data_IF_019662498717
#
_entry.id   IF_019662498717
#
_cell.length_a   1.000
_cell.length_b   1.000
_cell.length_c   1.000
_cell.angle_alpha   90.00
_cell.angle_beta   90.00
_cell.angle_gamma   90.00
#
_symmetry.space_group_name_H-M   'P 1'
#
loop_
_entity.id
_entity.type
_entity.pdbx_description
1 polymer ?
#
# COMPACT_ATOMS: atom_id res chain seq x y z
N UNK A 1 -6.95 -33.15 39.27
CA UNK A 1 -5.71 -32.53 39.53
C UNK A 1 -4.59 -32.48 38.48
N UNK A 2 -4.47 -31.43 37.99
CA UNK A 2 -3.64 -30.33 38.28
C UNK A 2 -4.31 -29.21 37.62
N UNK A 3 -4.99 -28.22 38.56
CA UNK A 3 -5.23 -26.87 38.32
C UNK A 3 -4.34 -25.85 39.46
N UNK A 4 -3.51 -25.40 39.16
CA UNK A 4 -2.51 -24.48 39.50
C UNK A 4 -1.19 -24.04 38.94
N UNK A 5 -0.84 -23.06 38.76
CA UNK A 5 0.37 -22.94 37.61
C UNK A 5 0.55 -21.47 36.85
N UNK A 6 -0.71 -21.59 36.09
CA UNK A 6 -0.57 -20.20 35.05
C UNK A 6 -0.56 -18.78 35.62
N UNK A 7 -1.12 -18.32 37.11
CA UNK A 7 -1.56 -17.52 37.56
C UNK A 7 0.14 -17.06 38.54
N UNK A 8 0.84 -17.16 39.03
CA UNK A 8 1.96 -17.02 39.43
C UNK A 8 2.94 -17.09 39.09
N UNK A 9 2.83 -17.99 37.54
CA UNK A 9 3.86 -17.54 36.24
C UNK A 9 3.71 -15.91 35.70
N UNK A 10 2.63 -15.84 35.24
CA UNK A 10 2.10 -13.95 35.20
C UNK A 10 2.49 -13.40 35.79
N UNK A 11 2.41 -13.45 36.86
CA UNK A 11 2.34 -12.89 38.04
C UNK A 11 4.19 -12.66 38.60
N UNK A 12 4.69 -13.63 38.43
CA UNK A 12 6.42 -13.63 38.59
C UNK A 12 7.05 -13.01 37.02
N UNK A 13 6.51 -12.96 35.76
CA UNK A 13 6.87 -12.57 34.47
C UNK A 13 6.22 -10.21 35.12
N UNK A 14 5.34 -10.28 35.28
CA UNK A 14 4.40 -9.10 35.85
C UNK A 14 5.65 -8.29 36.97
N UNK A 15 6.66 -8.94 38.13
CA UNK A 15 7.82 -8.53 38.93
C UNK A 15 9.27 -8.41 37.99
N UNK A 16 9.47 -9.18 36.71
CA UNK A 16 10.54 -9.13 36.25
C UNK A 16 10.15 -7.98 35.46
N UNK A 17 9.05 -7.37 34.44
CA UNK A 17 9.10 -6.87 33.48
C UNK A 17 8.85 -5.41 34.07
N UNK A 18 8.23 -5.18 35.04
CA UNK A 18 8.67 -3.48 35.73
C UNK A 18 9.56 -3.14 36.36
N UNK A 19 10.71 -3.88 36.51
CA UNK A 19 12.50 -3.28 36.28
C UNK A 19 13.15 -3.86 35.66
N UNK A 20 12.60 -4.61 34.30
CA UNK A 20 13.63 -4.57 33.04
C UNK A 20 12.89 -3.47 32.29
N UNK A 21 13.28 -2.34 32.21
CA UNK A 21 13.19 -1.25 31.58
C UNK A 21 13.53 -1.45 30.36
N UNK A 22 14.25 -2.41 29.24
CA UNK A 22 15.09 -2.32 27.96
C UNK A 22 14.67 -3.38 27.23
N UNK A 23 13.41 -4.09 27.60
CA UNK A 23 13.40 -5.28 26.68
C UNK A 23 11.65 -5.09 25.86
N UNK A 24 11.74 -5.70 24.75
CA UNK A 24 10.42 -5.69 23.71
C UNK A 24 9.63 -6.50 24.16
N UNK A 25 9.73 -7.21 25.44
CA UNK A 25 8.63 -7.97 26.19
C UNK A 25 7.51 -7.46 26.80
N UNK A 26 8.01 -5.40 26.85
CA UNK A 26 7.11 -4.43 27.03
C UNK A 26 5.23 -4.97 26.65
N UNK A 27 5.38 -4.81 25.46
CA UNK A 27 3.51 -4.69 24.88
C UNK A 27 2.98 -6.35 24.60
N UNK A 28 3.97 -6.93 24.40
CA UNK A 28 3.75 -9.41 24.98
C UNK A 28 3.11 -8.68 26.23
N UNK A 29 3.77 -8.16 27.02
CA UNK A 29 3.37 -8.57 28.38
C UNK A 29 2.41 -7.77 29.10
N UNK A 30 2.09 -6.24 28.81
CA UNK A 30 0.58 -5.72 28.35
C UNK A 30 -0.71 -6.51 27.94
N UNK A 31 -0.24 -6.72 26.86
CA UNK A 31 -0.99 -8.15 25.94
C UNK A 31 -1.29 -9.41 27.27
N UNK A 32 -0.15 -10.01 27.64
CA UNK A 32 -0.62 -10.65 28.26
C UNK A 32 -0.99 -10.68 29.70
N UNK A 33 -1.32 -9.51 30.07
CA UNK A 33 -1.83 -8.64 31.79
C UNK A 33 -3.03 -8.85 31.44
N UNK A 34 -3.51 -7.96 30.34
CA UNK A 34 -4.62 -8.47 29.71
C UNK A 34 -5.84 -9.44 29.80
N UNK A 35 -4.84 -10.24 29.52
CA UNK A 35 -5.48 -12.03 29.70
C UNK A 35 -5.89 -12.61 30.91
N UNK A 36 -4.78 -12.04 32.06
CA UNK A 36 -4.91 -12.38 33.18
C UNK A 36 -6.33 -13.24 33.46
N UNK A 37 -6.44 -14.34 34.69
CA UNK A 37 -7.62 -14.65 35.08
C UNK A 37 -8.31 -13.64 36.42
N UNK A 38 -6.83 -13.26 37.08
CA UNK A 38 -7.32 -12.15 38.55
C UNK A 38 -6.72 -10.60 37.60
N UNK A 39 -7.49 -9.89 37.17
CA UNK A 39 -7.68 -8.56 37.48
C UNK A 39 -7.62 -7.80 38.06
N UNK A 40 -8.06 -8.23 39.63
CA UNK A 40 -7.98 -7.22 40.38
C UNK A 40 -5.85 -7.20 40.91
N UNK A 41 -5.84 -8.49 41.04
CA UNK A 41 -3.98 -8.71 41.53
C UNK A 41 -3.33 -7.78 40.35
N UNK A 42 -3.54 -7.95 39.11
CA UNK A 42 -2.88 -7.05 37.98
C UNK A 42 -2.78 -5.57 38.24
N UNK A 43 -4.24 -4.96 38.68
CA UNK A 43 -4.45 -3.68 38.97
C UNK A 43 -3.41 -3.49 40.62
N UNK A 44 -3.31 -4.22 40.89
CA UNK A 44 -2.64 -3.79 42.52
C UNK A 44 -1.12 -3.93 42.35
N UNK A 45 -0.60 -4.55 41.11
CA UNK A 45 0.87 -5.05 40.78
C UNK A 45 1.28 -3.45 39.92
N UNK A 46 0.31 -3.02 39.42
CA UNK A 46 0.64 -1.96 38.12
C UNK A 46 0.38 -0.38 39.38
N UNK A 47 -0.27 -0.14 40.11
CA UNK A 47 -0.29 0.57 41.28
C UNK A 47 0.83 0.69 41.87
N UNK A 48 1.67 -0.05 42.06
CA UNK A 48 2.59 -0.08 43.07
C UNK A 48 3.90 0.44 41.98
N UNK A 49 4.16 0.16 41.11
CA UNK A 49 4.68 0.40 40.09
C UNK A 49 4.65 2.22 39.79
N UNK A 50 3.57 2.66 39.81
CA UNK A 50 4.00 4.54 39.70
C UNK A 50 4.24 4.65 40.65
N UNK A 51 5.01 4.12 41.52
CA UNK A 51 5.97 5.06 43.15
C UNK A 51 7.06 4.98 42.30
N UNK A 52 7.26 3.83 41.12
CA UNK A 52 9.09 4.05 40.94
C UNK A 52 9.64 5.24 40.24
N UNK A 53 11.28 5.15 40.46
CA UNK A 53 11.66 6.29 40.23
C UNK A 53 12.00 6.74 39.19
N UNK A 54 12.26 5.55 37.69
CA UNK A 54 11.87 5.19 36.77
C UNK A 54 10.59 5.72 35.93
N UNK A 55 10.72 7.06 34.99
CA UNK A 55 9.33 7.60 34.63
C UNK A 55 8.66 6.43 33.31
N UNK A 56 9.72 6.22 32.80
CA UNK A 56 9.01 4.48 31.45
C UNK A 56 8.18 3.40 32.76
N UNK A 57 8.71 3.38 33.94
CA UNK A 57 8.22 2.07 34.52
C UNK A 57 6.45 2.46 34.88
N UNK A 58 6.78 3.98 35.71
CA UNK A 58 5.54 4.92 35.89
C UNK A 58 4.14 4.97 34.96
N UNK A 59 4.81 5.54 33.54
CA UNK A 59 4.35 5.87 32.18
C UNK A 59 3.69 3.92 31.64
N UNK A 60 4.32 3.02 31.39
CA UNK A 60 4.09 1.36 30.99
C UNK A 60 3.25 1.79 32.28
N UNK A 61 2.99 1.69 33.62
CA UNK A 61 1.76 1.41 34.27
C UNK A 61 1.06 2.07 34.35
N UNK A 62 0.59 3.32 33.99
CA UNK A 62 -0.54 4.13 33.39
C UNK A 62 -1.11 3.54 32.32
N UNK A 63 -0.47 3.12 31.37
CA UNK A 63 -1.32 2.63 30.19
C UNK A 63 -1.51 1.33 30.43
N UNK A 64 -0.93 0.13 31.15
CA UNK A 64 -1.59 -1.11 31.43
C UNK A 64 -2.93 -0.75 32.55
N UNK A 65 -2.78 0.40 33.37
CA UNK A 65 -3.80 0.79 34.21
C UNK A 65 -5.14 1.04 33.52
N UNK A 66 -5.22 2.29 32.32
CA UNK A 66 -5.69 2.59 31.08
C UNK A 66 -7.02 1.30 30.84
N UNK A 67 -5.93 0.18 30.42
CA UNK A 67 -7.14 -1.33 30.23
C UNK A 67 -7.59 -2.12 30.98
N UNK A 68 -6.72 -2.22 32.22
CA UNK A 68 -7.46 -2.87 32.96
C UNK A 68 -8.26 -2.53 34.20
N UNK A 69 -8.07 -1.18 34.42
CA UNK A 69 -8.76 -0.63 35.70
C UNK A 69 -10.54 -0.85 35.12
N UNK A 70 -11.44 -1.51 35.66
CA UNK A 70 -12.59 -1.26 35.49
C UNK A 70 -13.27 0.44 36.28
N UNK A 71 -14.63 0.65 35.84
CA UNK A 71 -15.52 1.37 36.28
C UNK A 71 -15.56 1.27 37.53
N UNK A 72 -15.34 2.25 38.68
CA UNK A 72 -15.44 2.12 40.02
C UNK A 72 -14.03 1.83 41.28
N UNK A 73 -13.29 1.52 40.47
CA UNK A 73 -11.60 1.26 40.91
C UNK A 73 -10.81 2.78 41.02
N UNK A 74 -11.57 3.07 42.88
CA UNK A 74 -11.16 4.16 43.27
C UNK A 74 -9.94 4.44 43.27
N UNK A 75 -9.42 3.11 43.63
CA UNK A 75 -7.54 3.02 44.15
C UNK A 75 -6.72 3.40 42.98
N UNK A 76 -7.41 2.78 42.23
CA UNK A 76 -6.67 2.80 40.97
C UNK A 76 -6.71 4.34 40.19
N UNK A 77 -7.73 5.13 40.36
CA UNK A 77 -8.35 6.10 39.61
C UNK A 77 -7.35 7.03 40.40
N UNK A 78 -7.35 7.11 41.73
CA UNK A 78 -6.54 8.28 42.52
C UNK A 78 -4.85 7.82 42.37
N UNK A 79 -4.40 6.53 41.88
CA UNK A 79 -2.76 6.57 41.53
C UNK A 79 -2.32 7.36 40.31
N UNK A 80 -3.11 7.30 39.43
CA UNK A 80 -3.80 7.65 37.87
C UNK A 80 -3.64 9.47 38.03
N UNK A 81 -4.27 10.14 39.06
CA UNK A 81 -4.38 11.28 39.81
C UNK A 81 -3.33 12.04 40.14
N UNK A 82 -2.98 10.56 41.03
CA UNK A 82 -1.39 11.33 41.47
C UNK A 82 -0.40 11.45 40.36
N UNK A 83 -0.23 10.77 39.35
CA UNK A 83 0.31 10.95 37.94
C UNK A 83 0.24 12.27 37.35
N UNK A 84 -0.67 13.24 37.66
CA UNK A 84 -0.72 14.25 36.70
C UNK A 84 0.05 15.39 37.69
N UNK A 85 0.69 14.92 38.47
CA UNK A 85 1.57 16.29 39.49
C UNK A 85 2.94 15.20 39.42
N UNK A 86 3.40 14.83 38.44
CA UNK A 86 4.54 13.40 38.23
C UNK A 86 5.57 14.96 37.77
N UNK A 87 6.78 14.58 38.35
CA UNK A 87 7.79 15.47 37.73
C UNK A 87 7.95 15.33 35.61
N UNK A 88 7.97 14.07 35.58
CA UNK A 88 7.86 13.67 34.22
C UNK A 88 6.92 13.85 33.45
N UNK A 89 7.17 14.68 32.02
CA UNK A 89 5.87 15.61 31.05
C UNK A 89 4.97 14.08 30.80
N UNK A 90 5.98 13.02 30.10
CA UNK A 90 5.14 11.90 29.75
C UNK A 90 4.26 11.35 30.45
N UNK A 91 4.59 10.77 32.07
CA UNK A 91 4.04 10.40 32.95
C UNK A 91 2.28 11.01 33.46
N UNK A 92 2.70 12.29 32.88
CA UNK A 92 1.79 13.59 33.63
C UNK A 92 0.70 13.23 32.58
N UNK A 93 1.19 13.61 31.36
CA UNK A 93 0.04 13.36 29.76
C UNK A 93 -0.55 11.86 29.50
N UNK A 94 -0.13 10.64 29.68
CA UNK A 94 -0.26 9.64 29.95
C UNK A 94 -1.35 9.37 31.26
N UNK A 95 -1.18 9.58 31.95
CA UNK A 95 -2.28 10.05 33.08
C UNK A 95 -3.25 10.68 32.88
N UNK A 96 -3.46 11.69 32.25
CA UNK A 96 -4.57 12.39 31.68
C UNK A 96 -5.46 11.94 31.13
N UNK A 97 -4.68 11.08 29.79
CA UNK A 97 -5.16 9.83 28.92
C UNK A 97 -6.00 8.97 29.28
N UNK A 98 -5.03 8.03 30.31
CA UNK A 98 -5.46 6.76 31.37
C UNK A 98 -7.04 7.29 31.65
N UNK A 99 -7.39 8.75 32.59
CA UNK A 99 -8.32 8.89 32.81
C UNK A 99 -9.36 9.32 32.01
N UNK A 100 -9.09 9.62 30.77
CA UNK A 100 -10.02 10.04 29.60
C UNK A 100 -10.74 8.97 29.74
N UNK A 101 -9.95 7.76 29.45
CA UNK A 101 -10.51 6.16 28.84
C UNK A 101 -11.11 5.69 30.18
N UNK A 102 -11.09 5.96 31.35
CA UNK A 102 -11.28 5.53 32.42
C UNK A 102 -12.85 5.58 32.76
N UNK A 103 -12.92 7.62 32.30
CA UNK A 103 -14.00 8.46 32.52
C UNK A 103 -15.23 7.97 31.72
N UNK A 104 -14.79 7.31 30.27
CA UNK A 104 -15.51 6.95 29.42
C UNK A 104 -15.92 5.54 29.81
N UNK A 105 -15.41 4.20 30.53
CA UNK A 105 -16.36 3.17 30.53
C UNK A 105 -17.07 3.46 31.76
N UNK A 106 -16.79 4.60 32.69
CA UNK A 106 -18.04 4.61 33.96
C UNK A 106 -18.81 4.96 33.36
N UNK A 107 -19.29 6.10 32.32
CA UNK A 107 -20.73 6.92 31.54
C UNK A 107 -21.07 5.96 30.85
N UNK A 108 -20.68 4.90 30.21
CA UNK A 108 -20.98 3.42 29.71
C UNK A 108 -21.75 2.76 30.73
N UNK A 109 -21.06 2.27 31.93
CA UNK A 109 -21.42 1.74 33.01
C UNK A 109 -22.66 2.26 33.60
N UNK A 110 -22.59 3.73 33.94
CA UNK A 110 -24.10 4.58 34.45
C UNK A 110 -25.14 5.02 32.86
N UNK A 111 -24.70 4.53 32.05
CA UNK A 111 -25.69 4.64 30.83
C UNK A 111 -26.31 3.27 30.69
N UNK A 112 -26.01 2.15 30.96
CA UNK A 112 -26.44 0.92 30.52
C UNK A 112 -26.25 0.61 28.85
N UNK A 113 -26.05 1.44 28.44
CA UNK A 113 -25.73 1.44 26.81
C UNK A 113 -24.77 0.42 26.39
N UNK A 114 -24.73 -0.83 25.72
CA UNK A 114 -23.91 -1.42 25.18
C UNK A 114 -23.44 -0.94 23.60
N UNK A 115 -23.69 0.47 23.44
CA UNK A 115 -23.82 0.63 21.93
C UNK A 115 -22.33 2.07 22.09
N UNK A 116 -21.48 1.69 21.51
CA UNK A 116 -20.36 2.29 20.50
C UNK A 116 -20.24 0.84 19.97
N UNK A 117 -21.18 0.50 18.94
CA UNK A 117 -20.83 0.01 17.65
C UNK A 117 -20.73 0.95 16.72
N UNK A 118 -19.46 1.36 16.07
CA UNK A 118 -18.79 2.56 15.39
C UNK A 118 -20.38 2.69 13.88
N UNK A 119 -20.78 3.87 13.74
CA UNK A 119 -21.79 3.89 12.91
C UNK A 119 -21.93 4.84 12.46
N UNK A 120 -20.88 5.43 11.62
CA UNK A 120 -21.12 6.58 10.55
C UNK A 120 -22.63 7.15 10.31
N UNK A 121 -22.83 7.41 10.58
CA UNK A 121 -24.19 8.54 9.89
C UNK A 121 -24.79 10.07 10.83
N UNK A 122 -24.09 10.42 11.64
CA UNK A 122 -24.67 11.94 12.12
C UNK A 122 -23.90 13.19 12.07
N UNK A 123 -24.06 13.10 10.73
CA UNK A 123 -23.37 14.56 10.12
C UNK A 123 -24.90 15.25 9.86
N UNK A 124 -25.64 15.80 10.72
CA UNK A 124 -26.20 17.30 10.15
C UNK A 124 -26.99 17.39 11.88
N UNK A 125 -26.37 18.78 12.71
CA UNK A 125 -26.78 19.46 12.85
C UNK A 125 -25.61 20.17 14.09
N UNK A 126 -24.78 20.98 13.24
CA UNK A 126 -24.78 22.06 14.11
C UNK A 126 -23.84 22.31 15.45
N UNK A 127 -21.94 21.83 15.01
CA UNK A 127 -21.25 23.09 15.81
C UNK A 127 -20.18 22.27 14.98
N UNK A 128 -19.70 23.56 14.05
CA UNK A 128 -18.70 23.72 13.25
C UNK A 128 -16.95 23.37 14.13
N UNK A 129 -16.48 22.41 14.38
CA UNK A 129 -15.01 22.38 14.77
C UNK A 129 -14.50 22.04 13.57
N UNK A 130 -14.65 22.58 12.53
CA UNK A 130 -13.51 22.43 11.17
C UNK A 130 -11.93 22.20 12.00
N UNK A 131 -11.19 21.07 11.62
CA UNK A 131 -9.76 21.17 11.60
C UNK A 131 -8.78 22.04 11.31
N UNK A 132 -9.33 22.73 10.30
CA UNK A 132 -8.51 23.79 9.63
C UNK A 132 -7.72 24.99 10.16
N UNK A 133 -8.03 24.79 11.68
CA UNK A 133 -7.80 25.98 12.66
C UNK A 133 -6.18 25.57 13.85
N UNK A 134 -6.06 24.34 13.50
CA UNK A 134 -4.47 23.87 13.54
C UNK A 134 -3.74 24.93 13.21
N UNK A 135 -3.11 25.99 13.84
CA UNK A 135 -2.66 27.24 12.99
C UNK A 135 -1.09 27.29 12.54
N UNK A 136 -0.45 25.99 12.59
CA UNK A 136 0.91 26.40 11.69
C UNK A 136 0.57 25.17 11.00
N UNK A 137 1.25 25.22 9.89
CA UNK A 137 1.95 24.33 8.77
C UNK A 137 3.05 23.59 9.43
N UNK A 138 3.38 22.46 10.03
CA UNK A 138 4.37 22.02 10.41
C UNK A 138 5.47 21.49 9.06
N UNK A 139 6.56 21.40 8.99
CA UNK A 139 7.27 20.49 8.05
C UNK A 139 8.81 20.03 8.97
N UNK A 140 9.20 19.03 8.07
CA UNK A 140 10.55 17.94 8.63
C UNK A 140 11.27 18.24 7.40
N UNK A 141 12.64 18.49 7.88
CA UNK A 141 13.94 18.32 6.72
C UNK A 141 14.80 17.50 7.36
N UNK A 142 15.10 16.59 6.96
CA UNK A 142 16.68 15.94 7.61
C UNK A 142 17.06 15.35 6.61
N UNK A 143 18.63 14.88 7.48
CA UNK A 143 19.38 14.25 6.53
C UNK A 143 19.71 13.04 5.57
N UNK A 144 18.25 12.35 5.45
CA UNK A 144 17.34 11.56 4.57
C UNK A 144 17.41 11.81 2.82
N UNK A 145 16.83 12.89 3.11
CA UNK A 145 16.97 13.65 1.75
C UNK A 145 17.23 14.95 1.34
N UNK A 146 18.13 15.14 1.57
CA UNK A 146 19.35 16.22 1.66
C UNK A 146 18.83 17.86 2.49
N UNK A 147 17.82 17.60 3.35
CA UNK A 147 17.11 18.14 4.14
C UNK A 147 16.34 19.45 3.47
N UNK A 148 15.40 18.77 2.33
CA UNK A 148 14.21 18.64 1.92
C UNK A 148 13.17 19.13 2.75
N UNK A 149 12.63 20.48 2.44
CA UNK A 149 11.22 20.52 3.27
C UNK A 149 10.18 19.82 3.32
N UNK A 150 9.49 19.08 4.15
CA UNK A 150 8.40 18.09 3.39
C UNK A 150 7.03 17.96 4.65
N UNK A 151 6.32 17.99 4.41
CA UNK A 151 5.27 18.40 5.06
C UNK A 151 4.43 17.15 6.56
N UNK A 152 4.69 17.41 7.61
CA UNK A 152 4.12 16.38 8.71
C UNK A 152 2.70 15.83 8.42
N UNK A 153 2.26 14.63 8.87
CA UNK A 153 0.96 14.96 8.54
C UNK A 153 0.01 14.97 10.18
N UNK A 154 -1.23 15.09 10.05
CA UNK A 154 -1.90 15.14 11.43
C UNK A 154 -2.05 13.35 11.70
N UNK A 155 -2.13 13.39 13.13
CA UNK A 155 -2.13 11.97 13.76
C UNK A 155 -2.74 11.96 14.70
N UNK A 156 -4.32 12.18 14.35
CA UNK A 156 -5.51 12.24 14.84
C UNK A 156 -5.87 11.18 16.22
N UNK A 157 -5.17 9.97 16.02
CA UNK A 157 -5.32 8.57 17.17
C UNK A 157 -4.23 9.40 18.58
N UNK A 158 -3.54 10.02 17.92
CA UNK A 158 -2.35 10.50 18.84
C UNK A 158 -2.28 11.90 19.35
N UNK A 159 -2.87 12.54 18.38
CA UNK A 159 -3.02 14.15 18.71
C UNK A 159 -1.93 15.10 18.26
N UNK A 160 -0.98 14.60 17.61
CA UNK A 160 0.54 14.99 17.14
C UNK A 160 0.54 15.35 15.12
N UNK A 161 1.44 16.15 14.93
CA UNK A 161 2.27 15.71 13.58
C UNK A 161 2.84 14.93 13.84
N UNK A 162 3.33 13.76 12.30
CA UNK A 162 3.81 12.68 12.75
C UNK A 162 4.57 12.45 10.66
N UNK A 163 5.44 12.05 10.98
CA UNK A 163 6.72 11.78 9.76
C UNK A 163 7.48 10.55 9.89
N UNK A 164 7.06 9.17 9.36
CA UNK A 164 7.49 7.87 9.47
C UNK A 164 9.18 8.24 8.49
N UNK A 165 10.04 8.01 9.28
CA UNK A 165 11.19 8.07 8.29
C UNK A 165 12.16 6.83 8.62
N UNK A 166 13.15 6.10 7.29
CA UNK A 166 13.85 4.58 7.90
C UNK A 166 15.46 5.14 7.28
N UNK A 167 15.88 4.52 8.43
CA UNK A 167 17.46 4.75 8.64
C UNK A 167 17.65 4.18 7.06
N UNK A 168 18.80 5.10 6.75
CA UNK A 168 19.50 4.44 5.36
C UNK A 168 20.65 3.53 6.46
N UNK A 169 21.91 3.20 5.61
CA UNK A 169 22.95 2.25 5.52
C UNK A 169 24.03 2.91 7.05
N UNK A 170 23.74 4.43 7.23
CA UNK A 170 23.95 5.31 8.77
C UNK A 170 23.71 4.12 9.67
N UNK A 171 22.38 4.10 9.92
CA UNK A 171 21.99 3.29 10.60
C UNK A 171 21.51 4.48 11.86
N UNK A 172 21.34 6.03 11.61
CA UNK A 172 20.86 7.45 12.14
C UNK A 172 21.14 8.25 11.07
N UNK A 173 19.75 9.21 11.32
CA UNK A 173 19.59 10.52 10.83
C UNK A 173 19.32 11.62 11.35
N UNK A 174 20.09 12.89 11.30
CA UNK A 174 19.32 14.11 11.82
C UNK A 174 18.33 15.10 11.32
N UNK A 175 17.46 15.74 12.00
CA UNK A 175 16.39 16.57 11.27
C UNK A 175 15.87 17.95 12.17
N UNK A 176 15.37 18.61 11.59
CA UNK A 176 14.59 20.28 12.28
C UNK A 176 13.40 19.89 11.38
N UNK A 177 12.70 20.59 12.48
CA UNK A 177 11.34 21.23 12.08
C UNK A 177 10.99 22.73 11.40
N UNK A 178 10.14 22.88 11.14
CA UNK A 178 9.77 23.99 10.27
C UNK A 178 8.11 24.58 9.90
N UNK A 179 8.10 25.37 10.61
CA UNK A 179 7.08 26.10 10.57
C UNK A 179 6.52 26.77 9.05
N UNK A 180 5.62 26.26 7.95
CA UNK A 180 5.46 26.70 6.91
C UNK A 180 6.25 26.46 6.01
N UNK A 181 7.20 25.55 6.16
CA UNK A 181 8.77 25.58 5.51
C UNK A 181 9.71 26.33 5.51
N UNK A 182 9.57 27.17 6.27
CA UNK A 182 10.60 28.23 6.00
C UNK A 182 11.43 28.30 7.26
N UNK A 183 12.70 28.10 6.98
CA UNK A 183 13.73 28.06 7.76
C UNK A 183 14.31 29.01 8.88
N UNK A 184 13.62 30.75 8.28
CA UNK A 184 13.44 31.52 9.46
C UNK A 184 12.77 31.39 10.74
N UNK A 185 12.15 30.19 10.54
CA UNK A 185 10.88 29.83 11.41
C UNK A 185 11.01 28.38 12.14
N UNK A 186 12.71 28.00 12.21
CA UNK A 186 12.95 26.99 12.67
C UNK A 186 12.56 26.34 14.10
N UNK A 187 11.87 25.15 14.55
CA UNK A 187 11.78 24.58 15.91
C UNK A 187 13.29 23.44 15.64
N UNK A 188 14.29 23.56 16.52
CA UNK A 188 14.93 23.06 16.92
C UNK A 188 15.68 22.44 18.62
N UNK A 189 16.21 21.47 19.28
CA UNK A 189 16.49 21.76 20.36
C UNK A 189 17.52 23.22 20.41
N UNK A 190 17.72 22.57 22.00
CA UNK A 190 18.94 23.55 22.50
C UNK A 190 20.23 23.07 22.45
N UNK A 191 20.96 22.07 21.73
CA UNK A 191 21.85 21.30 21.79
C UNK A 191 21.83 20.26 20.33
N UNK A 192 23.41 19.90 20.05
CA UNK A 192 23.77 18.73 19.00
C UNK A 192 23.06 17.41 19.65
N UNK A 193 22.70 16.84 18.45
CA UNK A 193 22.40 15.45 18.78
C UNK A 193 21.23 15.07 19.41
N UNK A 194 20.67 16.31 19.79
CA UNK A 194 19.34 16.01 20.93
C UNK A 194 18.49 14.90 20.43
N UNK A 195 17.87 13.88 21.75
CA UNK A 195 16.81 13.02 21.68
C UNK A 195 15.69 12.88 22.65
N UNK A 196 14.79 12.35 22.55
CA UNK A 196 13.80 12.05 23.21
C UNK A 196 14.22 11.15 24.78
N UNK A 197 15.26 10.61 25.07
CA UNK A 197 16.33 9.55 26.06
C UNK A 197 16.77 10.95 26.96
N UNK A 198 16.98 12.14 26.67
CA UNK A 198 17.79 13.05 27.52
C UNK A 198 16.81 14.18 27.58
N UNK A 199 17.36 15.01 28.41
CA UNK A 199 16.33 16.31 28.87
C UNK A 199 17.20 17.47 27.46
N UNK A 200 16.11 17.89 26.46
CA UNK A 200 16.32 19.09 25.77
C UNK A 200 15.24 19.98 25.79
N UNK A 201 15.41 21.41 25.79
CA UNK A 201 14.80 22.57 25.31
C UNK A 201 14.10 22.67 23.91
N UNK A 202 12.92 22.71 23.51
CA UNK A 202 12.75 23.21 22.56
C UNK A 202 12.90 24.56 22.37
N UNK A 203 13.43 25.00 21.20
CA UNK A 203 13.71 26.48 20.93
C UNK A 203 13.35 26.79 19.72
N UNK A 204 13.00 27.87 19.49
CA UNK A 204 12.51 28.54 18.16
C UNK A 204 10.94 28.61 18.10
N UNK A 205 9.75 28.95 17.28
CA UNK A 205 10.74 29.15 15.99
C UNK A 205 11.89 30.20 15.69
N UNK A 206 12.67 30.13 14.86
CA UNK A 206 13.66 30.98 15.01
C UNK A 206 14.64 30.72 13.97
N UNK A 207 15.48 31.57 13.28
CA UNK A 207 16.83 30.91 12.55
C UNK A 207 17.92 30.52 12.81
N UNK A 208 18.09 30.37 14.34
CA UNK A 208 19.33 30.09 15.48
C UNK A 208 19.72 28.61 15.19
N UNK A 209 18.42 27.83 14.33
CA UNK A 209 18.88 26.17 14.80
C UNK A 209 19.55 25.48 14.27
N UNK A 210 20.53 25.98 13.39
CA UNK A 210 21.61 25.98 12.15
C UNK A 210 22.71 24.95 12.91
N UNK A 211 22.31 23.69 12.60
CA UNK A 211 23.83 22.73 13.67
C UNK A 211 23.01 22.15 15.24
N UNK A 212 22.04 22.60 15.26
CA UNK A 212 20.97 22.40 16.92
C UNK A 212 20.03 21.19 16.34
N UNK A 213 20.52 20.00 15.84
CA UNK A 213 19.22 18.96 15.13
C UNK A 213 18.83 17.94 16.38
N UNK A 214 17.53 17.58 16.35
CA UNK A 214 17.19 16.13 16.94
C UNK A 214 18.34 15.10 16.11
N UNK A 215 18.55 13.86 16.54
CA UNK A 215 19.06 13.10 15.57
C UNK A 215 18.77 11.38 16.51
N UNK A 216 18.12 10.73 15.36
CA UNK A 216 17.78 9.40 15.70
C UNK A 216 19.17 8.38 15.73
N UNK A 217 18.72 7.43 16.31
CA UNK A 217 19.63 6.32 16.08
C UNK A 217 20.98 6.35 16.76
N UNK A 218 21.25 6.93 17.43
CA UNK A 218 22.44 7.72 18.27
C UNK A 218 22.33 7.01 19.44
N UNK A 219 21.38 6.94 19.82
CA UNK A 219 21.15 6.65 21.07
C UNK A 219 21.07 5.36 21.30
N UNK A 220 21.29 4.66 22.52
CA UNK A 220 21.52 3.01 22.42
C UNK A 220 20.33 2.79 22.87
N UNK A 221 19.08 3.27 23.37
CA UNK A 221 17.77 3.06 23.22
C UNK A 221 17.25 3.49 22.48
N UNK A 222 17.62 3.72 20.90
CA UNK A 222 17.05 3.81 19.75
C UNK A 222 16.91 2.30 19.12
N UNK A 223 17.46 1.23 19.58
CA UNK A 223 17.82 -0.31 18.49
C UNK A 223 18.12 0.02 17.38
N UNK A 224 18.56 1.37 16.58
CA UNK A 224 18.93 1.61 15.67
C UNK A 224 19.58 0.71 14.47
N UNK A 225 18.89 0.39 13.23
CA UNK A 225 19.76 -0.50 12.67
C UNK A 225 19.85 -0.19 11.24
N UNK A 226 20.13 -0.30 10.03
CA UNK A 226 19.68 -0.75 8.75
C UNK A 226 18.29 -0.73 8.32
N UNK A 227 17.73 -0.08 7.58
CA UNK A 227 16.64 -0.21 7.13
C UNK A 227 15.36 -0.08 8.45
N UNK A 228 15.99 0.15 10.14
CA UNK A 228 14.67 0.36 10.91
C UNK A 228 13.70 1.59 10.60
N UNK A 229 12.60 1.68 10.94
CA UNK A 229 11.69 2.61 11.34
C UNK A 229 11.37 3.12 12.34
N UNK A 230 10.87 4.14 12.27
CA UNK A 230 10.88 5.51 13.37
C UNK A 230 9.67 6.44 12.56
N UNK A 231 8.61 6.32 13.56
CA UNK A 231 7.61 7.61 13.58
C UNK A 231 8.51 8.69 14.58
N UNK A 232 8.18 9.79 14.03
CA UNK A 232 8.76 10.78 14.72
C UNK A 232 7.51 11.54 14.80
N UNK A 233 7.33 12.03 15.88
CA UNK A 233 6.23 13.04 16.80
C UNK A 233 6.50 14.48 17.14
N UNK A 234 5.55 15.42 16.80
CA UNK A 234 5.39 16.46 17.08
C UNK A 234 4.20 17.06 17.88
N UNK A 235 4.15 17.06 19.28
CA UNK A 235 3.10 17.37 19.83
C UNK A 235 3.12 18.76 19.94
N UNK A 236 1.64 19.30 19.93
CA UNK A 236 1.55 20.29 19.96
C UNK A 236 0.49 21.14 21.02
N UNK A 237 0.15 22.11 21.43
CA UNK A 237 -0.86 22.55 22.26
C UNK A 237 -1.98 23.05 22.01
N UNK A 238 -3.00 23.23 22.52
CA UNK A 238 -4.60 23.77 22.35
C UNK A 238 -4.41 24.90 21.27
N UNK A 239 -3.23 25.68 21.48
CA UNK A 239 -3.36 26.85 19.89
C UNK A 239 -2.20 26.28 18.96
N UNK A 240 -1.88 25.00 18.81
CA UNK A 240 -1.21 24.84 17.78
C UNK A 240 0.54 24.91 17.91
N UNK A 241 0.72 25.69 18.98
CA UNK A 241 2.44 25.99 19.15
C UNK A 241 2.92 24.46 19.46
N UNK A 242 4.51 23.80 18.97
CA UNK A 242 5.03 23.18 19.49
C UNK A 242 5.48 22.88 20.95
N UNK A 243 5.39 21.55 21.45
CA UNK A 243 5.24 21.73 22.84
C UNK A 243 6.39 20.69 23.10
N UNK A 244 6.62 19.32 22.17
CA UNK A 244 7.03 18.11 22.25
C UNK A 244 7.66 17.70 20.74
N UNK A 245 9.10 17.03 20.56
CA UNK A 245 9.36 16.34 19.83
C UNK A 245 10.15 14.89 19.94
N UNK A 246 9.33 13.76 20.13
CA UNK A 246 10.01 12.50 19.84
C UNK A 246 9.65 11.46 18.83
N UNK A 247 9.80 10.56 19.22
CA UNK A 247 9.70 9.06 18.20
C UNK A 247 9.75 7.94 18.50
N UNK A 248 8.60 6.90 18.18
CA UNK A 248 8.92 5.66 18.45
C UNK A 248 9.01 4.83 17.30
N UNK A 249 9.57 3.75 18.10
CA UNK A 249 10.26 2.35 16.72
C UNK A 249 8.97 1.96 16.00
N UNK A 250 8.79 2.09 14.70
CA UNK A 250 7.82 1.00 14.04
C UNK A 250 8.49 0.19 13.66
N UNK A 251 7.60 -1.44 13.52
CA UNK A 251 8.16 -2.34 13.10
C UNK A 251 8.35 -2.07 11.86
N UNK A 252 9.43 -3.09 11.29
CA UNK A 252 10.18 -2.90 9.73
C UNK A 252 9.05 -2.91 8.77
N UNK A 253 8.95 -1.71 7.95
CA UNK A 253 8.18 -1.49 7.03
C UNK A 253 6.98 -2.73 6.78
N UNK A 254 5.70 -2.72 6.61
CA UNK A 254 5.32 -3.97 6.40
C UNK A 254 5.56 -4.35 4.96
N UNK A 255 6.00 -5.77 4.83
CA UNK A 255 6.23 -6.33 3.45
C UNK A 255 5.33 -6.67 3.08
N UNK A 256 4.77 -6.36 1.23
CA UNK A 256 3.69 -6.50 0.70
C UNK A 256 4.36 -7.52 -0.26
N UNK A 257 3.75 -8.85 -0.44
CA UNK A 257 3.78 -9.66 -1.69
C UNK A 257 2.84 -9.47 -2.90
N UNK A 258 2.91 -9.76 -3.64
CA UNK A 258 2.21 -9.42 -4.89
C UNK A 258 2.00 -11.21 -5.48
N UNK A 259 0.72 -11.48 -5.66
CA UNK A 259 0.13 -12.76 -6.33
C UNK A 259 -0.71 -13.00 -7.63
N UNK A 260 -0.87 -13.32 -8.59
CA UNK A 260 -1.59 -13.34 -9.41
C UNK A 260 -1.33 -14.47 -10.40
N UNK A 261 -1.92 -14.96 -11.47
CA UNK A 261 -2.27 -15.89 -12.46
C UNK A 261 -1.05 -15.92 -13.44
N UNK A 262 -0.02 -15.09 -13.44
CA UNK A 262 1.25 -15.05 -14.37
C UNK A 262 2.02 -15.98 -13.04
N UNK A 263 2.07 -16.10 -12.38
CA UNK A 263 2.74 -16.93 -11.23
C UNK A 263 2.27 -18.21 -10.23
N UNK A 264 1.61 -18.74 -11.14
CA UNK A 264 0.06 -19.59 -10.03
C UNK A 264 0.28 -19.44 -8.72
N UNK A 265 -0.26 -17.74 -8.08
CA UNK A 265 -0.45 -17.45 -7.08
C UNK A 265 0.54 -17.56 -6.33
N UNK A 266 1.85 -17.55 -6.72
CA UNK A 266 2.67 -17.81 -5.69
C UNK A 266 2.50 -16.05 -4.85
N UNK A 267 3.29 -15.70 -4.03
CA UNK A 267 3.59 -14.63 -3.02
C UNK A 267 5.40 -14.34 -3.83
N UNK A 268 5.37 -12.95 -4.44
CA UNK A 268 6.70 -12.60 -4.94
C UNK A 268 6.44 -11.16 -4.13
N UNK A 269 7.92 -10.65 -3.81
CA UNK A 269 7.68 -9.35 -2.83
C UNK A 269 7.99 -8.31 -3.47
N UNK A 270 6.99 -7.53 -3.33
CA UNK A 270 6.96 -5.77 -4.02
C UNK A 270 8.27 -5.22 -3.53
N UNK A 271 8.78 -4.36 -4.64
CA UNK A 271 9.86 -3.14 -3.90
C UNK A 271 9.58 -1.95 -3.58
N UNK A 272 9.79 -1.35 -2.63
CA UNK A 272 9.42 -0.12 -1.99
C UNK A 272 10.26 0.97 -2.88
N UNK A 273 9.64 1.99 -3.73
CA UNK A 273 9.87 2.93 -4.30
C UNK A 273 9.78 4.04 -3.56
N UNK A 274 10.76 4.25 -3.04
CA UNK A 274 11.03 6.06 -1.81
C UNK A 274 10.86 7.12 -2.91
N UNK A 275 10.74 6.94 -3.93
CA UNK A 275 10.35 8.59 -4.52
C UNK A 275 9.27 8.71 -5.28
N UNK A 276 8.27 7.79 -5.37
CA UNK A 276 7.12 7.02 -5.45
C UNK A 276 6.03 6.93 -4.45
N UNK A 277 6.65 6.88 -3.02
CA UNK A 277 6.15 6.33 -1.86
C UNK A 277 5.31 5.43 -2.15
N UNK A 278 5.72 4.54 -2.75
CA UNK A 278 4.49 3.22 -2.97
C UNK A 278 5.36 1.57 -2.99
N UNK A 279 5.10 0.50 -2.70
CA UNK A 279 5.22 -0.72 -3.26
C UNK A 279 5.38 -0.87 -4.84
N UNK A 280 6.24 -1.32 -5.51
CA UNK A 280 5.69 -1.69 -6.75
C UNK A 280 5.74 -3.23 -6.72
N UNK A 281 5.35 -3.63 -8.20
CA UNK A 281 6.00 -5.19 -8.55
C UNK A 281 5.56 -5.11 -10.41
N UNK A 282 6.80 -5.07 -11.45
CA UNK A 282 6.57 -5.34 -12.40
C UNK A 282 6.33 -6.76 -12.81
N UNK A 283 4.91 -6.73 -13.73
CA UNK A 283 4.34 -8.22 -14.11
C UNK A 283 4.24 -8.23 -15.76
N UNK A 284 4.29 -8.99 -16.47
CA UNK A 284 4.36 -9.29 -17.93
C UNK A 284 2.66 -10.15 -18.40
N UNK A 285 1.50 -9.36 -19.16
CA UNK A 285 0.81 -10.00 -19.45
C UNK A 285 0.84 -11.36 -20.36
N UNK A 286 0.20 -12.54 -19.63
CA UNK A 286 0.64 -13.99 -20.55
C UNK A 286 -0.62 -13.69 -22.31
N UNK A 287 -0.59 -14.88 -22.39
CA UNK A 287 -0.97 -15.12 -23.40
C UNK A 287 -2.94 -14.96 -23.59
N UNK A 288 -3.35 -15.05 -22.50
CA UNK A 288 -4.79 -14.87 -22.33
C UNK A 288 -4.85 -13.31 -22.74
N UNK A 289 -3.90 -12.00 -22.50
CA UNK A 289 -4.64 -10.34 -23.09
C UNK A 289 -4.73 -10.34 -21.64
N UNK A 290 -4.83 -10.89 -20.62
CA UNK A 290 -5.22 -10.38 -19.31
C UNK A 290 -4.73 -11.62 -18.14
N UNK A 291 -4.35 -10.28 -16.81
CA UNK A 291 -3.75 -11.53 -15.56
C UNK A 291 -4.69 -10.61 -14.62
N UNK A 292 -4.85 -11.48 -13.44
CA UNK A 292 -5.80 -11.55 -12.34
C UNK A 292 -4.56 -11.62 -10.86
N UNK A 293 -4.72 -10.64 -10.33
CA UNK A 293 -4.32 -10.99 -8.77
C UNK A 293 -4.78 -10.19 -7.82
N UNK A 294 -3.90 -10.64 -6.65
CA UNK A 294 -4.07 -9.76 -5.37
C UNK A 294 -2.94 -9.33 -4.57
N UNK A 295 -2.83 -8.76 -3.42
CA UNK A 295 -1.72 -8.60 -2.67
C UNK A 295 -1.69 -9.03 -1.22
N UNK A 296 -0.95 -9.59 -0.40
CA UNK A 296 -0.95 -9.96 0.54
C UNK A 296 0.29 -9.39 1.44
N UNK A 297 -0.43 -8.71 2.93
CA UNK A 297 0.48 -8.11 3.82
C UNK A 297 1.21 -9.38 4.41
N UNK A 298 2.65 -9.65 4.78
CA UNK A 298 3.70 -10.34 4.98
C UNK A 298 3.56 -11.97 3.92
N UNK A 299 3.06 -11.70 3.60
CA UNK A 299 2.85 -13.36 2.37
C UNK A 299 1.28 -14.33 3.07
N UNK A 300 0.83 -13.49 3.85
CA UNK A 300 0.03 -13.90 4.62
C UNK A 300 -1.43 -13.77 3.81
N UNK A 301 -2.42 -14.72 3.39
CA UNK A 301 -3.50 -15.46 2.86
C UNK A 301 -4.56 -14.89 3.78
N UNK A 302 -4.19 -14.63 5.15
CA UNK A 302 -5.59 -13.67 6.25
C UNK A 302 -5.47 -12.69 5.80
N UNK A 303 -4.45 -12.02 5.33
CA UNK A 303 -4.37 -10.49 4.98
C UNK A 303 -4.07 -9.89 4.25
N UNK A 304 -4.96 -10.47 3.14
CA UNK A 304 -4.88 -10.38 1.82
C UNK A 304 -5.69 -8.62 1.94
N UNK A 305 -5.37 -7.95 0.49
CA UNK A 305 -5.68 -7.02 0.02
C UNK A 305 -6.39 -6.87 -1.34
N UNK A 306 -7.24 -6.35 -1.22
CA UNK A 306 -8.43 -7.13 -2.62
C UNK A 306 -9.30 -5.88 -2.58
N UNK A 307 -10.31 -5.98 -4.07
CA UNK A 307 -11.12 -5.07 -4.66
C UNK A 307 -12.22 -5.25 -3.83
N UNK A 308 -13.20 -4.62 -3.53
CA UNK A 308 -14.83 -4.73 -2.96
C UNK A 308 -15.52 -5.61 -3.92
N UNK A 309 -14.82 -5.83 -5.31
CA UNK A 309 -15.67 -6.81 -5.91
C UNK A 309 -15.09 -7.35 -7.42
N UNK A 310 -15.43 -8.44 -7.87
CA UNK A 310 -14.96 -9.59 -9.01
C UNK A 310 -14.24 -8.59 -9.65
N UNK A 311 -12.89 -8.79 -10.56
CA UNK A 311 -12.26 -8.43 -11.11
C UNK A 311 -12.68 -6.62 -11.44
N UNK A 312 -11.79 -6.31 -10.40
CA UNK A 312 -11.59 -4.81 -9.62
C UNK A 312 -10.83 -4.22 -11.00
N UNK A 313 -11.36 -3.09 -11.68
CA UNK A 313 -9.92 -2.41 -12.60
C UNK A 313 -10.12 -1.06 -12.37
N UNK A 314 -8.99 -0.54 -12.06
CA UNK A 314 -9.04 1.68 -12.29
C UNK A 314 -9.83 2.29 -12.85
N UNK A 315 -10.60 1.03 -13.94
CA UNK A 315 -11.10 2.40 -15.01
C UNK A 315 -12.32 2.37 -14.12
N UNK A 316 -13.25 1.04 -13.31
CA UNK A 316 -14.63 0.93 -12.99
C UNK A 316 -14.47 2.06 -11.71
N UNK A 317 -15.53 2.95 -11.44
CA UNK A 317 -15.73 3.86 -10.60
C UNK A 317 -15.90 2.75 -9.22
N UNK A 318 -16.93 1.29 -9.17
CA UNK A 318 -17.34 0.79 -8.06
C UNK A 318 -16.53 -0.05 -7.26
N UNK A 319 -15.27 -0.36 -7.34
CA UNK A 319 -14.27 -0.63 -6.91
C UNK A 319 -13.42 0.15 -5.81
N UNK A 320 -13.39 -0.54 -4.54
CA UNK A 320 -12.39 0.00 -3.61
C UNK A 320 -11.51 -1.00 -3.07
N UNK A 321 -10.39 -0.49 -2.71
CA UNK A 321 -9.56 -1.05 -1.55
C UNK A 321 -10.25 -1.72 -0.82
N UNK A 322 -10.01 -2.84 -0.40
CA UNK A 322 -10.29 -3.61 1.06
C UNK A 322 -9.36 -4.57 1.83
N UNK A 323 -9.41 -4.87 2.78
CA UNK A 323 -8.23 -5.46 3.53
C UNK A 323 -7.15 -4.73 4.21
N UNK A 324 -6.73 -5.12 5.03
CA UNK A 324 -5.87 -6.76 5.08
C UNK A 324 -6.91 -7.44 5.67
N UNK A 325 -7.79 -8.85 5.28
CA UNK A 325 -8.42 -9.23 5.96
C UNK A 325 -8.43 -10.59 5.12
N UNK A 326 -9.28 -12.10 5.18
CA UNK A 326 -9.27 -13.46 5.06
C UNK A 326 -10.61 -13.47 4.01
N UNK A 327 -10.86 -11.95 3.70
CA UNK A 327 -12.44 -12.01 2.63
C UNK A 327 -12.26 -11.75 1.43
N UNK A 328 -10.35 -12.00 1.10
CA UNK A 328 -10.79 -11.85 -0.33
C UNK A 328 -10.46 -12.52 -1.02
N UNK A 329 -10.84 -14.02 -0.70
CA UNK A 329 -10.97 -15.34 -1.64
C UNK A 329 -11.81 -14.65 -2.90
N UNK A 330 -11.89 -14.89 -4.17
CA UNK A 330 -12.08 -14.87 -5.11
C UNK A 330 -12.32 -13.42 -6.12
N UNK A 331 -12.20 -12.40 -5.06
CA UNK A 331 -12.16 -11.29 -5.29
C UNK A 331 -10.89 -10.55 -5.78
N UNK A 332 -10.31 -10.39 -7.59
CA UNK A 332 -9.57 -9.94 -7.69
C UNK A 332 -9.20 -8.78 -8.51
N UNK A 333 -7.83 -8.01 -8.22
CA UNK A 333 -8.17 -7.17 -9.39
C UNK A 333 -7.78 -7.75 -10.82
N UNK A 334 -7.86 -7.15 -11.89
CA UNK A 334 -7.74 -7.88 -13.22
C UNK A 334 -7.57 -6.57 -14.27
N UNK A 335 -6.22 -7.19 -14.74
CA UNK A 335 -5.69 -5.71 -15.92
C UNK A 335 -5.53 -6.68 -17.03
N UNK A 336 -5.94 -5.79 -18.04
CA UNK A 336 -5.65 -6.15 -18.88
C UNK A 336 -7.77 -6.79 -20.47
N UNK A 337 -8.39 -6.62 -18.85
CA UNK A 337 -9.61 -7.27 -19.75
C UNK A 337 -10.32 -5.36 -19.95
N UNK A 338 -9.98 -4.74 -19.53
CA UNK A 338 -11.12 -2.97 -19.66
C UNK A 338 -10.31 -2.76 -21.29
N UNK A 339 -10.85 -2.14 -22.09
CA UNK A 339 -10.61 -1.57 -23.07
C UNK A 339 -9.54 -0.10 -22.98
N UNK A 340 -9.69 0.35 -22.17
CA UNK A 340 -8.71 1.24 -21.75
C UNK A 340 -7.40 0.68 -20.90
N UNK A 341 -7.24 -0.35 -20.78
CA UNK A 341 -5.99 -1.03 -20.11
C UNK A 341 -5.39 -1.25 -21.30
N UNK A 342 -5.69 -1.36 -22.49
CA UNK A 342 -4.73 -2.18 -23.40
C UNK A 342 -4.27 -3.15 -23.62
N UNK A 343 -4.34 -3.60 -22.96
CA UNK A 343 -3.94 -5.07 -22.52
C UNK A 343 -3.24 -5.94 -23.34
N UNK A 344 -2.81 -7.08 -23.65
CA UNK A 344 -2.15 -7.88 -24.43
C UNK A 344 -1.25 -8.58 -24.48
N UNK A 345 -0.58 -9.91 -24.93
CA UNK A 345 0.21 -10.74 -24.65
C UNK A 345 1.83 -10.33 -24.95
N UNK A 346 2.01 -10.26 -23.88
CA UNK A 346 3.67 -9.43 -23.35
C UNK A 346 3.66 -7.90 -23.25
N UNK A 347 2.25 -7.78 -22.87
CA UNK A 347 2.76 -5.75 -22.40
C UNK A 347 3.15 -6.20 -20.97
N UNK A 348 3.90 -4.80 -20.13
CA UNK A 348 4.45 -5.31 -18.97
C UNK A 348 3.28 -3.78 -18.39
N UNK A 349 3.23 -4.64 -17.28
CA UNK A 349 2.66 -3.51 -16.26
C UNK A 349 3.47 -3.35 -14.83
N UNK A 350 3.49 -2.22 -14.19
CA UNK A 350 4.29 -2.11 -12.68
C UNK A 350 2.65 -1.63 -12.01
N UNK A 351 2.22 -2.65 -11.11
CA UNK A 351 1.20 -2.69 -10.01
C UNK A 351 1.61 -2.01 -9.23
N UNK A 352 1.44 -0.64 -8.44
CA UNK A 352 1.95 0.31 -7.45
C UNK A 352 0.53 -0.02 -6.36
N UNK A 353 1.17 -0.03 -5.07
CA UNK A 353 0.32 0.33 -3.54
C UNK A 353 0.72 1.29 -2.86
N UNK A 354 0.18 2.56 -2.96
CA UNK A 354 0.42 3.41 -2.43
C UNK A 354 -0.12 3.40 -0.54
N UNK A 355 0.73 3.50 0.17
CA UNK A 355 0.29 3.76 1.44
C UNK A 355 -0.48 5.28 1.80
N UNK A 356 -0.71 5.22 2.97
CA UNK A 356 -0.96 6.83 3.86
C UNK A 356 -0.35 7.70 4.35
N UNK A 357 -0.52 8.71 4.72
CA UNK A 357 0.88 9.77 4.76
C UNK A 357 1.25 9.42 6.15
N UNK A 358 0.89 8.34 6.98
CA UNK A 358 1.95 7.42 7.98
C UNK A 358 2.07 6.18 7.57
N UNK A 359 2.41 6.06 6.21
CA UNK A 359 2.46 4.75 6.08
C UNK A 359 2.36 3.60 6.79
N UNK A 360 1.14 3.41 7.27
CA UNK A 360 0.64 2.11 8.19
C UNK A 360 -0.09 1.42 7.13
N UNK A 361 -1.42 1.88 6.22
CA UNK A 361 -2.36 1.63 5.79
C UNK A 361 -2.52 1.75 4.33
N UNK A 362 -2.71 0.27 3.81
CA UNK A 362 -2.75 0.74 2.38
C UNK A 362 -4.20 1.17 1.79
N UNK A 363 -3.59 2.40 0.86
CA UNK A 363 -4.48 3.51 0.78
C UNK A 363 -4.77 3.45 -0.39
N UNK A 364 -4.42 3.18 -1.95
CA UNK A 364 -4.11 2.78 -3.12
C UNK A 364 -4.06 1.80 -4.00
N UNK A 365 -4.55 1.23 -4.72
CA UNK A 365 -3.78 0.23 -5.84
C UNK A 365 -4.07 0.60 -7.14
N UNK A 366 -3.24 0.77 -8.19
CA UNK A 366 -3.05 1.41 -9.24
C UNK A 366 -1.77 -0.12 -10.09
N UNK A 367 -2.26 0.54 -11.55
CA UNK A 367 -0.84 -0.12 -12.75
C UNK A 367 -0.71 0.78 -13.47
N UNK A 368 0.33 0.79 -14.21
CA UNK A 368 0.64 1.58 -15.12
C UNK A 368 1.30 0.54 -16.02
N UNK A 369 0.90 1.25 -17.30
CA UNK A 369 2.06 0.90 -18.38
C UNK A 369 3.45 1.07 -18.80
N UNK A 370 4.21 0.18 -18.90
CA UNK A 370 5.24 0.49 -19.20
C UNK A 370 5.35 0.67 -20.66
N UNK A 371 5.89 2.03 -21.24
CA UNK A 371 5.42 2.23 -22.44
C UNK A 371 7.48 2.20 -22.61
N UNK A 372 8.32 1.37 -22.63
CA UNK A 372 9.49 1.05 -23.19
C UNK A 372 9.70 -0.56 -24.16
N UNK A 373 8.73 -1.27 -24.31
CA UNK A 373 9.16 -2.30 -25.57
C UNK A 373 8.22 -1.76 -27.01
N UNK A 374 9.15 -1.89 -27.75
CA UNK A 374 8.72 -1.48 -29.05
C UNK A 374 7.12 -2.49 -29.18
N UNK A 375 6.33 -1.76 -29.83
CA UNK A 375 4.78 -2.35 -29.77
C UNK A 375 5.20 -3.67 -30.25
N UNK A 376 4.72 -4.85 -29.88
CA UNK A 376 4.95 -5.99 -30.17
C UNK A 376 3.34 -6.13 -31.49
N UNK A 377 3.76 -6.08 -32.38
CA UNK A 377 3.09 -6.38 -33.36
C UNK A 377 3.12 -7.43 -33.67
N UNK A 378 1.47 -8.20 -33.29
CA UNK A 378 1.28 -9.52 -34.22
C UNK A 378 1.73 -9.87 -35.36
N UNK A 379 2.37 -10.67 -35.36
CA UNK A 379 2.86 -11.31 -36.76
C UNK A 379 1.75 -11.73 -37.18
N UNK A 380 1.65 -11.01 -38.86
CA UNK A 380 0.20 -12.12 -39.63
C UNK A 380 1.15 -13.09 -40.41
N UNK A 381 0.92 -13.81 -41.02
CA UNK A 381 1.16 -14.70 -41.96
C UNK A 381 0.29 -15.30 -43.05
N UNK A 382 0.49 -14.47 -44.33
CA UNK A 382 -0.23 -15.40 -45.38
C UNK A 382 -0.15 -16.71 -45.81
N UNK A 383 -0.99 -17.56 -45.47
CA UNK A 383 -0.78 -19.00 -45.72
C UNK A 383 -1.45 -19.67 -46.89
N UNK A 384 -0.66 -19.75 -48.36
CA UNK A 384 -1.24 -19.89 -49.34
C UNK A 384 -0.55 -20.64 -50.92
N UNK A 385 -2.29 -21.48 -51.94
CA UNK A 385 -1.53 -22.02 -52.62
C UNK A 385 -0.83 -21.71 -53.55
N UNK A 386 -0.41 -20.61 -53.95
CA UNK A 386 0.46 -19.73 -54.61
C UNK A 386 1.91 -20.11 -54.58
N UNK A 387 2.40 -20.54 -52.71
CA UNK A 387 3.58 -20.61 -52.40
C UNK A 387 3.36 -21.93 -51.46
N UNK A 388 2.85 -22.89 -51.95
CA UNK A 388 3.23 -23.98 -51.42
C UNK A 388 2.18 -24.21 -49.96
N UNK A 389 1.33 -23.30 -49.27
CA UNK A 389 1.06 -23.24 -48.22
C UNK A 389 2.20 -22.80 -47.17
N UNK A 390 3.10 -22.08 -47.85
CA UNK A 390 4.33 -21.82 -46.26
C UNK A 390 3.77 -20.28 -46.33
N UNK A 391 4.29 -20.27 -44.99
CA UNK A 391 3.26 -19.32 -43.90
C UNK A 391 4.49 -17.99 -44.50
N UNK A 392 4.04 -16.85 -45.58
CA UNK A 392 5.01 -15.92 -45.40
C UNK A 392 3.71 -14.64 -44.66
N UNK A 393 5.09 -13.48 -44.23
CA UNK A 393 4.77 -12.53 -43.09
C UNK A 393 3.89 -11.35 -44.01
N UNK A 394 3.47 -11.19 -43.44
CA UNK A 394 2.90 -9.79 -43.62
C UNK A 394 3.54 -8.69 -43.05
N UNK A 395 3.04 -7.48 -43.73
CA UNK A 395 3.89 -6.43 -43.81
C UNK A 395 2.97 -5.28 -42.55
N UNK A 396 3.21 -4.85 -41.69
CA UNK A 396 2.35 -3.14 -41.23
C UNK A 396 2.34 -2.01 -41.68
N UNK A 397 1.56 -1.63 -41.92
CA UNK A 397 1.74 -0.21 -42.78
C UNK A 397 1.27 0.87 -41.41
N UNK A 398 2.01 1.69 -41.33
CA UNK A 398 1.36 2.54 -40.20
C UNK A 398 0.88 3.41 -40.42
N UNK A 399 1.12 4.47 -41.53
CA UNK A 399 -0.02 5.16 -42.23
C UNK A 399 -1.33 4.98 -42.19
N UNK A 400 -1.54 3.62 -42.31
CA UNK A 400 -3.20 2.83 -42.62
C UNK A 400 -2.82 1.83 -41.45
N UNK A 401 -2.65 1.79 -40.80
CA UNK A 401 -2.78 0.88 -39.36
C UNK A 401 -3.16 -0.06 -39.76
N UNK A 402 -2.37 -1.04 -40.21
CA UNK A 402 -3.01 -2.61 -41.23
C UNK A 402 -1.92 -3.11 -41.95
N UNK A 403 -2.22 -4.56 -41.52
CA UNK A 403 -1.08 -5.41 -42.57
C UNK A 403 -1.81 -5.60 -44.14
N UNK A 404 -0.72 -5.81 -44.82
CA UNK A 404 -0.49 -5.59 -46.51
C UNK A 404 0.26 -6.69 -46.45
N UNK A 405 0.22 -7.24 -47.79
CA UNK A 405 0.78 -8.26 -48.20
C UNK A 405 0.33 -8.13 -49.90
N UNK A 406 1.06 -8.46 -50.43
CA UNK A 406 0.94 -8.40 -51.95
C UNK A 406 2.29 -9.66 -52.63
N UNK A 407 0.94 -10.07 -54.13
CA UNK A 407 1.57 -11.11 -54.52
C UNK A 407 0.96 -10.61 -56.02
N UNK A 408 1.87 -11.26 -56.94
CA UNK A 408 1.62 -11.56 -58.48
C UNK A 408 1.33 -12.69 -58.39
N UNK A 409 -0.45 -12.70 -59.58
CA UNK A 409 -0.68 -13.84 -60.30
C UNK A 409 -0.31 -13.70 -61.88
N UNK A 410 0.25 -14.74 -62.78
CA UNK A 410 0.60 -15.00 -63.73
C UNK A 410 0.13 -16.01 -64.68
N UNK A 411 -0.92 -16.82 -63.94
CA UNK A 411 -1.69 -17.84 -64.96
C UNK A 411 -3.20 -17.97 -64.73
N UNK A 412 -4.20 -18.13 -65.06
CA UNK A 412 -5.51 -18.71 -64.63
C UNK A 412 -5.51 -19.91 -63.80
N UNK A 413 -6.43 -19.40 -62.43
CA UNK A 413 -7.01 -20.67 -61.55
C UNK A 413 -7.05 -20.15 -60.55
N UNK A 414 -8.08 -20.82 -59.78
CA UNK A 414 -8.21 -20.24 -58.18
C UNK A 414 -6.83 -19.93 -57.34
N UNK A 415 -6.94 -18.92 -56.96
CA UNK A 415 -6.07 -18.75 -55.50
C UNK A 415 -7.06 -19.00 -53.98
N UNK A 416 -5.88 -19.77 -53.72
CA UNK A 416 -6.75 -19.70 -51.60
C UNK A 416 -5.77 -19.70 -50.93
N UNK A 417 -6.07 -18.54 -49.72
CA UNK A 417 -5.59 -18.14 -48.54
C UNK A 417 -6.50 -18.61 -47.23
N UNK A 418 -5.53 -18.32 -46.53
CA UNK A 418 -5.82 -17.93 -45.04
C UNK A 418 -5.03 -17.14 -44.42
N UNK A 419 -4.95 -16.18 -43.44
CA UNK A 419 -4.25 -15.41 -42.24
C UNK A 419 -3.85 -16.46 -40.90
N UNK A 420 -2.80 -16.20 -40.82
CA UNK A 420 -2.53 -17.14 -39.02
C UNK A 420 -2.08 -16.11 -38.80
N UNK A 421 -2.32 -16.29 -37.12
CA UNK A 421 -1.79 -15.15 -36.37
C UNK A 421 -0.40 -16.08 -35.16
N UNK A 422 0.59 -14.87 -35.43
CA UNK A 422 1.90 -15.30 -34.38
C UNK A 422 2.34 -16.92 -35.01
N UNK A 423 2.00 -17.33 -36.47
CA UNK A 423 2.62 -18.86 -36.81
C UNK A 423 2.38 -19.65 -35.69
N UNK A 424 0.70 -19.50 -35.56
CA UNK A 424 0.08 -21.09 -34.75
C UNK A 424 -1.16 -21.20 -35.43
N UNK A 425 -1.39 -22.56 -35.07
CA UNK A 425 -2.59 -22.89 -36.25
C UNK A 425 -4.08 -22.00 -35.98
N UNK A 426 -3.85 -20.96 -35.15
CA UNK A 426 -4.95 -20.82 -35.34
C UNK A 426 -5.14 -19.38 -36.17
N UNK A 427 -6.03 -19.73 -37.18
CA UNK A 427 -6.64 -19.16 -38.27
C UNK A 427 -7.12 -17.78 -38.65
N UNK A 428 -7.34 -17.03 -38.80
CA UNK A 428 -8.15 -15.90 -39.97
C UNK A 428 -8.91 -16.06 -41.32
N UNK A 429 -9.87 -16.43 -40.91
CA UNK A 429 -10.42 -17.37 -42.36
C UNK A 429 -12.29 -16.45 -42.62
N UNK A 430 -12.34 -17.02 -43.81
CA UNK A 430 -14.14 -16.00 -44.29
C UNK A 430 -15.08 -17.26 -43.67
N UNK A 431 -15.95 -16.48 -43.36
CA UNK A 431 -17.54 -16.89 -42.64
C UNK A 431 -18.32 -18.13 -43.70
N UNK A 432 -17.59 -18.12 -45.10
CA UNK A 432 -18.26 -19.31 -46.10
C UNK A 432 -16.62 -19.84 -46.53
N UNK A 433 -16.81 -21.27 -47.11
CA UNK A 433 -16.13 -21.92 -47.33
C UNK A 433 -15.97 -21.16 -49.11
N UNK A 434 -14.50 -21.23 -49.55
CA UNK A 434 -13.93 -20.63 -50.83
C UNK A 434 -14.87 -18.67 -50.37
N UNK A 435 -14.84 -18.13 -49.80
CA UNK A 435 -15.05 -16.98 -49.33
C UNK A 435 -14.78 -16.15 -50.13
N UNK A 436 -15.03 -14.97 -50.77
CA UNK A 436 -14.43 -13.80 -51.56
C UNK A 436 -14.25 -12.43 -50.84
N UNK A 437 -13.77 -11.55 -51.11
CA UNK A 437 -13.57 -10.09 -50.82
C UNK A 437 -14.91 -9.39 -50.01
N UNK A 438 -15.96 -10.09 -50.29
CA UNK A 438 -16.98 -9.50 -49.28
C UNK A 438 -17.56 -10.26 -47.96
N UNK A 439 -16.86 -11.54 -48.19
CA UNK A 439 -16.86 -12.12 -46.90
C UNK A 439 -16.21 -11.95 -45.88
N UNK A 440 -17.20 -12.09 -44.55
CA UNK A 440 -16.50 -11.56 -43.07
C UNK A 440 -15.60 -12.64 -42.56
N UNK A 441 -14.67 -11.75 -42.28
CA UNK A 441 -13.64 -12.50 -41.66
C UNK A 441 -13.60 -12.93 -40.47
N UNK A 442 -13.52 -14.32 -39.93
CA UNK A 442 -13.70 -14.83 -38.68
C UNK A 442 -12.48 -15.65 -38.26
N UNK A 443 -12.84 -15.65 -36.81
CA UNK A 443 -11.28 -15.82 -36.25
C UNK A 443 -10.27 -14.71 -35.51
N UNK A 444 -9.24 -14.82 -35.18
CA UNK A 444 -8.44 -16.22 -35.08
C UNK A 444 -8.64 -17.76 -34.53
N UNK A 445 -8.80 -18.42 -34.45
CA UNK A 445 -9.44 -19.73 -33.93
C UNK A 445 -8.84 -21.06 -34.80
N UNK A 446 -9.13 -22.29 -34.39
CA UNK A 446 -8.75 -23.57 -34.97
C UNK A 446 -9.66 -24.36 -36.04
N UNK A 447 -11.17 -23.42 -35.84
CA UNK A 447 -11.96 -23.89 -36.66
C UNK A 447 -12.09 -23.62 -38.11
N UNK A 448 -10.91 -22.73 -38.42
CA UNK A 448 -10.89 -22.25 -40.10
C UNK A 448 -10.47 -23.81 -40.94
N UNK A 449 -10.43 -24.97 -40.63
CA UNK A 449 -9.99 -26.11 -41.22
C UNK A 449 -10.31 -26.17 -42.70
N UNK A 450 -9.76 -26.12 -43.91
CA UNK A 450 -10.15 -26.11 -45.25
C UNK A 450 -11.42 -24.84 -45.64
N UNK A 451 -11.56 -23.62 -44.76
CA UNK A 451 -12.16 -22.48 -44.83
C UNK A 451 -11.08 -21.47 -45.72
N UNK A 452 -11.27 -21.18 -46.37
CA UNK A 452 -10.16 -20.49 -47.51
C UNK A 452 -10.99 -19.47 -48.31
N UNK A 453 -10.54 -18.27 -48.44
CA UNK A 453 -10.51 -17.20 -49.13
C UNK A 453 -10.20 -17.89 -50.79
N UNK A 454 -10.72 -17.22 -51.58
CA UNK A 454 -10.63 -18.15 -53.14
C UNK A 454 -10.38 -16.23 -53.96
N UNK A 455 -9.46 -16.16 -54.88
CA UNK A 455 -9.38 -15.20 -55.25
C UNK A 455 -9.49 -16.07 -57.08
N UNK A 456 -10.83 -15.19 -57.45
CA UNK A 456 -10.31 -15.84 -59.14
C UNK A 456 -10.32 -14.53 -60.02
N UNK A 457 -9.95 -14.71 -61.20
CA UNK A 457 -9.41 -13.49 -62.13
C UNK A 457 -10.98 -12.83 -62.03
N UNK A 458 -11.07 -11.54 -61.99
CA UNK A 458 -12.48 -11.25 -62.56
C UNK A 458 -12.47 -10.81 -64.36
N UNK A 459 -13.77 -10.80 -65.08
CA UNK A 459 -13.28 -10.34 -66.03
C UNK A 459 -13.02 -9.24 -66.64
N UNK A 460 -12.75 -7.88 -65.64
CA UNK A 460 -12.06 -6.75 -65.63
C UNK A 460 -10.08 -7.49 -65.65
N UNK A 461 -9.69 -8.64 -65.53
CA UNK A 461 -8.65 -8.83 -65.37
C UNK A 461 -8.36 -9.19 -66.52
N UNK A 462 -8.74 -9.44 -67.44
CA UNK A 462 -8.40 -10.31 -69.27
C UNK A 462 -7.29 -9.56 -69.66
N UNK A 463 -6.58 -8.18 -69.72
CA UNK A 463 -6.00 -7.85 -70.64
C UNK A 463 -4.99 -7.81 -70.38
N UNK A 464 -4.08 -8.37 -68.88
CA UNK A 464 -2.95 -8.28 -68.73
C UNK A 464 -2.36 -9.97 -68.34
N UNK A 465 -1.25 -9.70 -68.66
CA UNK A 465 -0.58 -11.11 -68.46
C UNK A 465 0.04 -11.36 -67.03
N UNK A 466 0.02 -10.50 -66.12
CA UNK A 466 0.29 -10.38 -64.93
C UNK A 466 -0.39 -9.06 -63.93
N UNK A 467 -1.14 -10.05 -62.89
CA UNK A 467 -2.09 -8.99 -61.90
C UNK A 467 -1.17 -9.21 -60.51
N UNK A 468 -1.25 -8.02 -59.83
CA UNK A 468 -0.39 -7.76 -58.73
C UNK A 468 -1.99 -7.63 -57.48
N UNK A 469 -1.90 -8.38 -57.02
CA UNK A 469 -3.20 -8.42 -55.83
C UNK A 469 -2.64 -8.10 -54.36
N UNK A 470 -3.23 -7.14 -53.79
CA UNK A 470 -2.78 -7.07 -52.28
C UNK A 470 -3.84 -7.27 -51.29
N UNK A 471 -3.28 -8.28 -50.67
CA UNK A 471 -4.63 -8.47 -49.26
C UNK A 471 -4.39 -8.02 -48.27
N UNK A 472 -5.28 -6.93 -47.39
CA UNK A 472 -5.17 -5.64 -46.59
C UNK A 472 -5.95 -6.93 -45.05
N UNK A 473 -5.16 -6.70 -44.01
CA UNK A 473 -6.14 -6.98 -42.44
C UNK A 473 -6.36 -5.85 -41.85
N UNK A 474 -7.14 -5.38 -42.22
CA UNK A 474 -7.55 -3.98 -40.67
C UNK A 474 -7.95 -5.16 -38.94
N UNK A 475 -7.13 -4.70 -38.80
CA UNK A 475 -7.16 -5.11 -37.20
C UNK A 475 -7.95 -4.04 -36.55
N UNK A 476 -8.97 -4.41 -36.36
CA UNK A 476 -10.10 -3.11 -35.27
C UNK A 476 -9.47 -3.51 -33.71
N UNK A 477 -9.12 -2.11 -33.46
CA UNK A 477 -8.92 -1.88 -32.05
C UNK A 477 -10.41 -2.04 -31.61
N UNK A 478 -10.85 -3.32 -30.96
CA UNK A 478 -11.94 -3.55 -30.24
C UNK A 478 -13.10 -2.67 -29.55
N UNK A 479 -14.27 -2.76 -30.59
CA UNK A 479 -15.47 -1.87 -29.52
C UNK A 479 -15.99 -2.50 -28.42
#
# INVERSE_FOLDING_TARGET
>A
CARAGGGEDALAALGAWADDADSLVGQVAVDAVCSAEDRGQAVGAMRARLESSNWRVRLRALQALASLAEAGNEDAVLGIEDCRLDNDFWVRQTAEEALRVIRDKELARRTGSDVYRVDSDAARRGSSTDPTCLANNYHIAGTWDGWKAQPLAWDERFGCYAYVVVLGSSGWASFQLLIDGDWAKCLHPDRVDANPHEDYILCGPDSRGHGFNWTLGRHELDHAAEGACYRIRLFVDRHGAAEHVDWVDLPERPQYYITGTWNDWRADAMVWDSGLECYRYSMVIGSKGWESFQILLQGDWNKCLHPTCNDGNIHCKSHQLSGPDASGHGKNWTIGRHPLDQGWEGVRYTVRLFMDELQEKAREVDWVRQEEFQPYRRRYFVVASWHNWEAREMTWNEECQRYDFEFQCRRQGIKSFQIFKDNVWSAVYPDVRHGNRDSVAVGPDDKGHDINWTIRKSPRDLHSDVISYRIRLCVCRGR
#
